data_IF_142215020412
#
_entry.id   IF_142215020412
#
_cell.length_a   1.000
_cell.length_b   1.000
_cell.length_c   1.000
_cell.angle_alpha   90.00
_cell.angle_beta   90.00
_cell.angle_gamma   90.00
#
_symmetry.space_group_name_H-M   'P 1'
#
loop_
_entity.id
_entity.type
_entity.pdbx_description
1 polymer ?
#
# COMPACT_ATOMS: atom_id res chain seq x y z
N UNK A 1 -1.18 1.80 -0.59
CA UNK A 1 -1.82 1.48 1.10
C UNK A 1 -1.70 3.05 1.55
N UNK A 2 -0.83 4.13 1.06
CA UNK A 2 -1.09 5.50 1.92
C UNK A 2 -2.12 6.46 1.37
N UNK A 3 -3.27 5.75 0.78
CA UNK A 3 -4.53 6.69 0.09
C UNK A 3 -5.38 6.45 1.66
N UNK A 4 -6.26 7.55 1.35
CA UNK A 4 -7.46 7.88 2.67
C UNK A 4 -7.94 6.17 2.54
N UNK A 5 -8.64 6.23 1.79
CA UNK A 5 -9.50 4.49 1.54
C UNK A 5 -8.33 3.20 2.05
N UNK A 6 -7.35 3.49 1.50
CA UNK A 6 -6.04 2.08 1.07
C UNK A 6 -5.97 1.91 2.86
N UNK A 7 -5.79 3.21 3.86
CA UNK A 7 -5.60 3.35 5.10
C UNK A 7 -6.18 2.75 6.14
N UNK A 8 -7.60 2.69 5.60
CA UNK A 8 -8.86 2.03 6.18
C UNK A 8 -9.19 0.69 6.40
N UNK A 9 -8.50 -0.46 4.74
CA UNK A 9 -8.56 -1.21 4.36
C UNK A 9 -7.38 -1.77 5.56
N UNK A 10 -6.27 -1.29 5.37
CA UNK A 10 -4.80 -1.83 6.17
C UNK A 10 -5.52 -1.98 7.60
N UNK A 11 -5.81 -0.84 8.33
CA UNK A 11 -6.38 -1.14 9.72
C UNK A 11 -7.75 -2.26 9.67
N UNK A 12 -8.14 -2.40 8.82
CA UNK A 12 -9.45 -3.55 8.70
C UNK A 12 -8.97 -4.94 8.69
N UNK A 13 -7.71 -5.12 8.09
CA UNK A 13 -7.38 -6.70 7.88
C UNK A 13 -6.01 -7.09 9.05
N UNK A 14 -5.50 -5.96 9.72
CA UNK A 14 -5.07 -5.68 10.97
C UNK A 14 -5.66 -6.27 12.47
N UNK A 15 -6.77 -5.58 11.94
CA UNK A 15 -8.29 -5.78 13.15
C UNK A 15 -8.59 -7.57 13.15
N UNK A 16 -8.34 -8.48 12.04
CA UNK A 16 -8.46 -9.78 11.76
C UNK A 16 -7.51 -10.29 11.66
N UNK A 17 -6.24 -9.86 12.71
CA UNK A 17 -4.70 -10.46 12.37
C UNK A 17 -4.22 -11.14 11.03
N UNK A 18 -4.69 -10.40 9.86
CA UNK A 18 -3.83 -10.46 9.11
C UNK A 18 -2.58 -9.42 8.88
N UNK A 19 -1.01 -10.24 7.82
CA UNK A 19 -0.59 -9.57 7.76
C UNK A 19 -0.46 -8.86 6.59
N UNK A 20 0.20 -7.80 6.57
CA UNK A 20 -0.01 -6.57 4.91
C UNK A 20 0.86 -6.07 4.81
N UNK A 21 1.11 -6.46 3.12
CA UNK A 21 2.57 -5.56 2.46
C UNK A 21 1.49 -4.45 1.82
N UNK A 22 2.02 -3.00 2.08
CA UNK A 22 1.40 -1.97 1.97
C UNK A 22 2.72 -1.62 0.26
N UNK A 23 1.62 -1.38 -0.88
CA UNK A 23 2.13 -0.28 -1.61
C UNK A 23 2.70 1.12 -1.64
N UNK A 24 3.67 1.18 -1.77
CA UNK A 24 3.86 2.76 -1.75
C UNK A 24 4.68 3.34 -2.59
N UNK A 25 4.69 4.59 -3.21
CA UNK A 25 5.14 5.18 -4.24
C UNK A 25 6.50 6.08 -3.40
N UNK A 26 6.98 6.08 -2.50
CA UNK A 26 8.02 6.60 -1.96
C UNK A 26 8.55 5.73 -0.57
N UNK A 27 9.92 6.04 -0.20
CA UNK A 27 10.38 5.03 1.13
C UNK A 27 9.68 6.50 2.14
N UNK A 28 9.73 7.37 2.00
CA UNK A 28 8.96 8.74 3.02
C UNK A 28 7.64 8.57 3.13
N UNK A 29 6.78 8.09 2.29
CA UNK A 29 5.34 7.43 2.26
C UNK A 29 5.21 6.15 2.98
N UNK A 30 6.63 5.16 3.19
CA UNK A 30 6.47 4.14 3.36
C UNK A 30 6.74 4.07 4.80
N UNK A 31 7.51 5.15 5.55
CA UNK A 31 7.70 5.28 6.93
C UNK A 31 6.58 6.18 7.69
N UNK A 32 6.13 6.45 6.83
CA UNK A 32 4.62 7.50 7.66
C UNK A 32 3.55 6.51 8.00
N UNK A 33 3.52 5.52 6.97
CA UNK A 33 2.43 4.52 7.09
C UNK A 33 3.16 3.55 8.00
N UNK A 34 4.58 2.97 8.23
CA UNK A 34 5.11 2.34 9.45
C UNK A 34 4.70 2.92 10.84
N UNK A 35 4.84 4.37 10.54
CA UNK A 35 4.74 5.40 12.30
C UNK A 35 3.13 4.84 12.55
N UNK A 36 2.22 5.19 11.89
CA UNK A 36 0.82 5.27 11.86
C UNK A 36 0.14 4.00 12.20
N UNK A 37 0.99 3.05 11.50
CA UNK A 37 0.35 1.40 12.44
C UNK A 37 1.40 0.76 13.37
N UNK A 38 2.44 1.66 14.04
CA UNK A 38 3.46 1.48 14.77
C UNK A 38 3.41 0.08 16.03
N UNK A 39 1.76 0.21 16.13
CA UNK A 39 0.85 -0.57 17.39
C UNK A 39 1.08 -2.04 16.44
N UNK A 40 0.88 -1.92 15.31
CA UNK A 40 0.72 -3.43 14.52
C UNK A 40 2.48 -4.25 14.71
N UNK A 41 3.40 -4.23 15.05
CA UNK A 41 4.64 -4.05 14.77
C UNK A 41 5.43 -5.04 13.83
N UNK A 42 5.27 -6.22 13.25
CA UNK A 42 6.21 -6.85 12.23
C UNK A 42 5.37 -7.06 11.07
N UNK A 43 3.66 -6.80 11.64
CA UNK A 43 2.51 -7.24 10.29
C UNK A 43 2.48 -6.32 9.66
N UNK A 44 3.65 -5.14 9.38
CA UNK A 44 3.14 -4.46 8.12
C UNK A 44 4.91 -4.02 7.86
N UNK A 45 4.73 -4.64 6.57
CA UNK A 45 5.45 -4.40 5.35
C UNK A 45 5.09 -3.28 4.01
N UNK A 46 6.40 -2.72 3.39
CA UNK A 46 5.68 -1.81 2.90
C UNK A 46 6.80 -1.59 1.11
N UNK A 47 6.66 -1.88 0.03
CA UNK A 47 6.57 -1.86 -1.20
C UNK A 47 6.83 -1.13 -1.71
N UNK A 48 8.10 -0.52 -2.62
CA UNK A 48 7.68 0.95 -3.41
C UNK A 48 7.63 0.59 -4.74
N UNK A 49 6.47 0.70 -5.14
CA UNK A 49 6.18 0.75 -6.87
C UNK A 49 5.76 2.10 -7.36
N UNK A 50 6.85 2.40 -7.74
CA UNK A 50 6.55 3.95 -8.50
C UNK A 50 5.45 3.98 -9.57
N UNK A 51 5.24 3.40 -10.46
CA UNK A 51 4.77 3.28 -11.65
C UNK A 51 4.14 2.04 -11.85
N UNK A 52 2.43 2.16 -11.76
CA UNK A 52 1.48 0.78 -11.63
C UNK A 52 1.50 0.49 -13.40
N UNK A 53 1.41 1.62 -13.95
CA UNK A 53 0.95 1.17 -15.40
C UNK A 53 2.10 0.43 -15.90
N UNK A 54 3.36 0.48 -15.75
CA UNK A 54 4.35 -0.46 -15.97
C UNK A 54 4.34 -1.84 -16.43
N UNK A 55 4.55 -2.79 -17.29
CA UNK A 55 4.47 -3.73 -17.37
C UNK A 55 5.36 -4.77 -15.98
N UNK A 56 4.63 -5.55 -15.19
CA UNK A 56 5.53 -6.26 -14.64
C UNK A 56 5.44 -5.57 -12.82
N UNK A 57 4.87 -4.48 -12.98
CA UNK A 57 5.12 -3.38 -11.85
C UNK A 57 5.22 -3.97 -10.60
N UNK A 58 3.75 -5.26 -9.84
CA UNK A 58 3.71 -5.73 -9.20
C UNK A 58 4.58 -6.94 -9.56
N UNK A 59 5.31 -7.32 -9.82
CA UNK A 59 6.08 -8.70 -10.09
C UNK A 59 6.69 -9.22 -8.93
N UNK A 60 7.30 -8.05 -8.12
CA UNK A 60 7.86 -8.74 -6.96
C UNK A 60 6.82 -8.21 -5.36
N UNK A 61 6.12 -7.13 -5.65
CA UNK A 61 4.95 -6.96 -4.16
C UNK A 61 4.64 -7.76 -4.24
N UNK A 62 3.89 -9.10 -5.14
CA UNK A 62 2.62 -10.38 -4.84
C UNK A 62 3.59 -11.35 -4.81
N UNK A 63 4.79 -11.65 -4.71
CA UNK A 63 4.94 -13.11 -4.44
C UNK A 63 4.75 -13.38 -2.99
N UNK A 64 4.68 -14.46 -2.81
CA UNK A 64 3.91 -14.97 -1.31
C UNK A 64 2.79 -14.36 -0.49
N UNK A 65 2.23 -13.43 -1.45
CA UNK A 65 0.46 -12.55 -0.94
C UNK A 65 -0.57 -13.68 -1.40
N UNK A 66 -1.05 -13.91 -0.47
CA UNK A 66 -2.38 -14.60 -0.65
C UNK A 66 -3.61 -14.10 -1.41
N UNK A 67 -3.77 -13.07 -0.62
CA UNK A 67 -4.79 -12.43 -1.13
C UNK A 67 -4.17 -10.39 -2.07
N UNK A 68 -5.14 -10.28 -2.74
CA UNK A 68 -4.82 -8.63 -3.26
C UNK A 68 -5.93 -8.17 -3.11
N UNK A 69 -5.77 -6.94 -2.56
CA UNK A 69 -6.74 -5.24 -2.28
C UNK A 69 -6.29 -4.37 -3.30
N UNK A 70 -6.78 -4.49 -4.64
CA UNK A 70 -6.14 -3.07 -5.16
C UNK A 70 -7.22 -1.83 -5.50
N UNK A 71 -6.44 -1.04 -5.03
CA UNK A 71 -6.91 0.04 -4.58
C UNK A 71 -6.39 1.67 -5.14
N UNK A 72 -4.95 1.50 -5.55
CA UNK A 72 -4.08 2.21 -6.40
C UNK A 72 -4.83 2.35 -7.53
N UNK A 73 -5.51 3.56 -7.61
CA UNK A 73 -5.61 4.55 -9.09
C UNK A 73 -4.83 5.54 -9.24
N UNK A 74 -4.52 5.66 -10.41
CA UNK A 74 -3.71 7.50 -10.64
C UNK A 74 -4.83 8.14 -10.51
N UNK A 75 -4.74 9.42 -9.86
CA UNK A 75 -5.87 10.32 -9.51
C UNK A 75 -4.83 11.90 -10.29
N UNK A 76 -5.45 12.16 -11.80
CA UNK A 76 -4.44 13.51 -12.09
C UNK A 76 -6.06 14.36 -11.50
N UNK A 77 -5.35 15.16 -10.34
CA UNK A 77 -5.81 16.19 -9.75
C UNK A 77 -5.79 17.70 -11.03
N UNK A 78 -5.25 17.74 -12.15
CA UNK A 78 -5.59 18.67 -12.73
C UNK A 78 -6.47 18.73 -13.59
N UNK A 79 -7.38 19.63 -13.17
CA UNK A 79 -8.61 19.91 -14.31
C UNK A 79 -8.43 20.96 -15.36
N UNK A 80 -7.80 20.93 -16.82
CA UNK A 80 -8.05 21.90 -17.37
C UNK A 80 -8.90 22.33 -17.75
N UNK A 81 -9.56 23.05 -17.71
CA UNK A 81 -11.07 24.06 -17.95
C UNK A 81 -11.19 23.58 -19.92
#
# INVERSE_FOLDING_TARGET
>A
ANGYIATWIVHAFFERGHAVRGKVHSLVKGEHLKNTFKSYGNQLETVVVNDITKDRAFHEAVQGVDAIAHTASPVQLSMSD
#
